data_IF_590979353905
#
_entry.id   IF_590979353905
#
_cell.length_a   1.000
_cell.length_b   1.000
_cell.length_c   1.000
_cell.angle_alpha   90.00
_cell.angle_beta   90.00
_cell.angle_gamma   90.00
#
_symmetry.space_group_name_H-M   'P 1'
#
loop_
_entity.id
_entity.type
_entity.pdbx_description
1 polymer ?
#
# COMPACT_ATOMS: atom_id res chain seq x y z
N UNK A 1 -15.43 -3.42 -26.07
CA UNK A 1 -14.04 -3.71 -25.76
C UNK A 1 -13.91 -3.28 -23.94
N UNK A 2 -13.65 -4.13 -23.45
CA UNK A 2 -13.44 -4.52 -21.94
C UNK A 2 -12.11 -4.08 -21.21
N UNK A 3 -12.05 -2.94 -20.40
CA UNK A 3 -10.91 -2.00 -19.90
C UNK A 3 -10.43 -2.98 -18.80
N UNK A 4 -9.34 -3.03 -18.69
CA UNK A 4 -8.04 -3.79 -17.44
C UNK A 4 -7.72 -2.57 -16.98
N UNK A 5 -7.83 -2.55 -16.13
CA UNK A 5 -7.62 -1.10 -14.73
C UNK A 5 -6.77 -2.04 -13.49
N UNK A 6 -5.57 -1.43 -13.12
CA UNK A 6 -4.90 -1.86 -11.92
C UNK A 6 -5.34 -0.46 -11.08
N UNK A 7 -5.06 -1.13 -9.44
CA UNK A 7 -5.16 -0.27 -8.42
C UNK A 7 -3.94 -0.80 -8.11
N UNK A 8 -3.04 0.24 -7.58
CA UNK A 8 -1.90 -0.58 -6.83
C UNK A 8 -1.18 0.56 -5.86
N UNK A 9 -1.28 -0.20 -4.65
CA UNK A 9 -1.29 0.40 -3.36
C UNK A 9 -0.31 -0.18 -2.68
N UNK A 10 1.09 0.75 -1.53
CA UNK A 10 1.73 0.51 -1.01
C UNK A 10 1.50 0.12 0.37
N UNK A 11 2.03 -1.53 0.81
CA UNK A 11 1.50 -1.77 1.98
C UNK A 11 2.10 -0.85 2.92
N UNK A 12 1.35 -0.45 4.21
CA UNK A 12 1.95 0.25 5.29
C UNK A 12 3.10 1.61 4.54
N UNK A 13 2.88 2.14 3.79
CA UNK A 13 3.72 2.65 3.24
C UNK A 13 5.15 3.36 4.16
N UNK A 14 4.90 4.29 4.80
CA UNK A 14 5.81 4.85 5.18
C UNK A 14 6.49 4.29 6.17
N UNK A 15 5.98 3.36 7.26
CA UNK A 15 6.44 2.21 7.88
C UNK A 15 7.18 1.26 7.60
N UNK A 16 6.97 1.27 5.90
CA UNK A 16 7.80 0.08 5.27
C UNK A 16 9.04 0.55 4.86
N UNK A 17 9.05 1.87 4.26
CA UNK A 17 9.89 2.90 3.81
C UNK A 17 11.31 3.06 4.91
N UNK A 18 10.98 3.02 5.97
CA UNK A 18 11.18 2.84 7.44
C UNK A 18 11.90 1.52 7.58
N UNK A 19 11.30 0.26 7.34
CA UNK A 19 12.15 -1.13 7.37
C UNK A 19 13.23 -1.30 5.98
N UNK A 20 12.68 -0.69 5.28
CA UNK A 20 13.88 -0.60 4.23
C UNK A 20 15.01 0.12 4.54
N UNK A 21 15.07 1.51 4.96
CA UNK A 21 16.43 2.26 5.47
C UNK A 21 16.81 1.42 6.69
N UNK A 22 16.28 0.80 7.57
CA UNK A 22 16.49 0.29 8.79
C UNK A 22 15.87 -1.13 8.67
N UNK A 23 16.48 -2.50 8.24
CA UNK A 23 15.86 -3.87 8.51
C UNK A 23 15.45 -4.36 9.68
N UNK A 24 16.23 -3.65 10.74
CA UNK A 24 16.00 -4.46 12.39
C UNK A 24 14.13 -4.06 13.16
N UNK A 25 13.71 -3.02 12.17
CA UNK A 25 12.16 -2.87 12.52
C UNK A 25 11.18 -3.46 12.16
N UNK A 26 11.43 -4.36 11.23
CA UNK A 26 10.47 -5.25 10.53
C UNK A 26 9.45 -5.98 11.76
N UNK A 27 11.10 -6.37 12.78
CA UNK A 27 10.18 -7.50 13.80
C UNK A 27 9.74 -6.87 14.88
N UNK A 28 9.50 -5.68 14.59
CA UNK A 28 9.66 -4.30 15.70
C UNK A 28 8.00 -3.92 15.43
N UNK A 29 6.68 -3.40 16.58
CA UNK A 29 5.78 -2.31 16.45
C UNK A 29 6.64 -1.16 15.85
N UNK A 30 6.21 -0.44 14.34
CA UNK A 30 6.69 0.46 13.76
C UNK A 30 5.58 1.48 13.48
N UNK A 31 5.31 2.46 14.67
CA UNK A 31 4.56 3.63 13.89
C UNK A 31 5.12 4.93 13.40
N UNK A 32 4.74 5.47 12.33
CA UNK A 32 5.28 7.13 11.95
C UNK A 32 4.75 7.93 12.25
N UNK A 33 4.76 8.82 12.97
CA UNK A 33 3.96 9.63 13.67
C UNK A 33 4.24 11.31 12.74
N UNK A 34 3.03 11.93 12.80
CA UNK A 34 2.69 13.35 12.57
C UNK A 34 2.92 14.07 13.87
N UNK A 35 4.43 14.58 14.89
CA UNK A 35 4.20 15.08 16.19
C UNK A 35 3.51 16.67 15.78
N UNK A 36 2.71 17.17 17.05
CA UNK A 36 2.36 18.22 16.92
C UNK A 36 3.24 19.06 17.34
N UNK A 37 3.52 20.37 17.01
CA UNK A 37 3.76 21.89 18.08
C UNK A 37 3.67 21.68 19.65
N UNK A 38 2.79 20.82 20.40
CA UNK A 38 2.47 21.00 21.76
C UNK A 38 3.31 20.13 22.29
N UNK A 39 4.47 19.38 21.99
CA UNK A 39 5.34 18.69 22.51
C UNK A 39 4.91 17.40 23.21
N UNK A 40 5.56 16.65 23.52
CA UNK A 40 4.96 15.27 24.29
C UNK A 40 4.74 14.33 23.59
N UNK A 41 3.27 13.50 23.50
CA UNK A 41 2.99 12.60 22.84
C UNK A 41 1.59 13.14 21.95
N UNK A 42 1.80 14.70 21.75
CA UNK A 42 0.84 15.18 20.76
C UNK A 42 0.68 14.83 19.50
N UNK A 43 0.44 14.69 18.69
CA UNK A 43 0.24 13.98 17.37
C UNK A 43 -0.95 12.91 16.70
N UNK A 44 -0.83 12.14 15.56
CA UNK A 44 -0.97 11.39 14.98
C UNK A 44 -0.21 10.21 14.44
N UNK A 45 -0.65 8.85 14.15
CA UNK A 45 0.07 7.70 13.44
C UNK A 45 -0.36 8.24 12.13
N UNK A 46 0.49 8.14 11.52
CA UNK A 46 0.36 8.41 10.14
C UNK A 46 0.41 6.80 9.47
N UNK A 47 1.05 6.25 9.76
CA UNK A 47 1.19 4.81 9.54
C UNK A 47 1.49 4.05 10.95
N UNK A 48 1.28 3.32 10.33
CA UNK A 48 1.59 1.68 11.11
C UNK A 48 1.69 0.71 10.55
N UNK A 49 2.92 -0.04 11.11
CA UNK A 49 3.37 -1.66 10.03
C UNK A 49 2.15 -2.76 10.87
N UNK A 50 2.25 -3.85 10.19
CA UNK A 50 1.65 -5.12 10.89
C UNK A 50 2.04 -5.57 11.69
N UNK A 51 3.09 -5.27 12.40
CA UNK A 51 2.94 -6.01 13.95
C UNK A 51 2.74 -4.66 14.76
N UNK A 52 2.75 -3.50 14.55
CA UNK A 52 1.48 -2.45 15.66
C UNK A 52 0.32 -2.64 15.57
N UNK A 53 -0.08 -2.97 13.75
CA UNK A 53 -1.70 -3.31 13.77
C UNK A 53 -2.27 -4.25 14.48
N UNK A 54 -1.81 -5.01 14.75
CA UNK A 54 -2.10 -6.71 15.74
C UNK A 54 -2.53 -6.07 17.11
N UNK A 55 -1.95 -4.62 17.72
CA UNK A 55 -2.40 -4.25 18.78
C UNK A 55 -3.49 -3.32 18.57
N UNK A 56 -3.90 -3.22 17.35
CA UNK A 56 -5.02 -2.26 17.10
C UNK A 56 -4.83 -0.84 16.74
N UNK A 57 -3.49 -0.43 16.58
CA UNK A 57 -2.34 0.41 16.14
C UNK A 57 -3.08 0.76 14.44
N UNK A 58 -3.27 2.23 14.47
CA UNK A 58 -3.64 2.31 12.89
C UNK A 58 -3.39 3.55 12.26
N UNK A 59 -3.26 4.13 11.55
CA UNK A 59 -3.41 5.56 10.82
C UNK A 59 -4.63 6.20 11.21
N UNK A 60 -4.48 7.75 11.58
CA UNK A 60 -5.51 8.37 12.56
C UNK A 60 -5.67 8.24 13.98
N UNK A 61 -4.63 7.66 14.80
CA UNK A 61 -5.16 7.54 15.87
C UNK A 61 -4.34 8.78 16.85
N UNK A 62 -4.65 9.02 17.82
CA UNK A 62 -3.54 9.81 18.52
C UNK A 62 -2.55 8.74 18.92
N UNK A 63 -1.16 9.72 19.55
CA UNK A 63 0.36 8.90 19.40
C UNK A 63 -0.18 8.39 20.61
N UNK A 64 -0.91 9.47 22.02
CA UNK A 64 -0.81 8.86 23.08
C UNK A 64 -2.26 7.10 23.50
N UNK A 65 -2.94 7.03 22.39
CA UNK A 65 -3.44 6.04 22.43
C UNK A 65 -2.78 4.91 21.61
N UNK A 66 -1.76 5.25 21.11
CA UNK A 66 -0.97 3.82 20.42
C UNK A 66 0.32 3.60 21.15
N UNK A 67 0.60 4.69 22.00
CA UNK A 67 1.52 4.00 23.14
C UNK A 67 0.42 3.44 24.08
N UNK A 68 -0.34 3.85 24.60
CA UNK A 68 -1.04 3.12 25.77
C UNK A 68 -1.21 1.74 24.95
N UNK A 69 -1.48 1.64 23.33
CA UNK A 69 -1.82 0.37 22.80
C UNK A 69 -0.61 -0.74 23.00
N UNK A 70 0.61 -0.04 23.22
CA UNK A 70 1.76 -0.90 23.00
C UNK A 70 2.85 -0.93 24.57
N UNK A 71 1.94 -0.79 25.09
CA UNK A 71 2.73 -0.27 26.37
C UNK A 71 3.27 -1.36 26.97
N UNK A 72 3.07 -2.55 26.44
CA UNK A 72 3.72 -4.07 26.70
C UNK A 72 4.81 -4.32 26.17
N UNK A 73 4.82 -3.71 25.25
CA UNK A 73 5.95 -3.74 23.81
C UNK A 73 7.32 -2.84 23.74
N UNK A 74 8.02 -3.01 24.81
CA UNK A 74 9.26 -2.33 25.19
C UNK A 74 9.73 -2.34 23.54
N UNK A 75 10.24 -3.08 23.07
CA UNK A 75 10.31 -2.56 21.52
C UNK A 75 9.93 -1.71 20.20
N UNK A 76 8.64 -1.42 20.84
CA UNK A 76 7.54 -0.59 19.50
C UNK A 76 8.53 0.88 19.38
N UNK A 77 8.74 0.75 18.17
CA UNK A 77 9.34 2.05 17.78
C UNK A 77 7.97 3.51 17.49
N UNK A 78 8.04 4.41 17.62
CA UNK A 78 7.75 5.95 17.03
C UNK A 78 8.62 6.95 16.65
N UNK A 79 8.65 6.78 14.71
CA UNK A 79 9.24 7.93 14.28
C UNK A 79 9.05 9.01 14.20
N UNK A 80 9.18 10.22 13.57
CA UNK A 80 8.89 11.13 13.03
C UNK A 80 8.69 11.17 11.86
N UNK A 81 7.55 11.70 10.84
CA UNK A 81 7.52 11.54 9.49
C UNK A 81 8.77 11.97 8.73
N UNK A 82 9.18 11.38 7.67
CA UNK A 82 10.12 12.21 6.92
C UNK A 82 10.10 12.03 5.32
N UNK A 83 9.15 12.80 5.26
CA UNK A 83 8.32 13.25 3.83
C UNK A 83 9.40 13.71 2.60
N UNK A 84 10.40 14.04 2.62
CA UNK A 84 11.39 13.86 1.71
C UNK A 84 12.08 12.54 1.53
N UNK A 85 12.24 11.49 2.57
CA UNK A 85 12.43 10.12 1.98
C UNK A 85 11.26 9.68 1.18
N UNK A 86 10.54 9.70 2.02
CA UNK A 86 9.04 9.29 1.21
C UNK A 86 8.77 9.56 -0.40
N UNK A 87 8.98 10.72 -0.40
CA UNK A 87 8.60 11.42 -1.98
C UNK A 87 10.03 11.13 -2.48
N UNK A 88 11.49 10.56 -2.42
CA UNK A 88 12.15 9.97 -3.25
C UNK A 88 11.73 8.29 -3.75
N UNK A 89 11.27 7.83 -2.06
CA UNK A 89 10.67 6.09 -2.75
C UNK A 89 9.88 6.16 -3.49
N UNK A 90 8.58 7.66 -3.67
CA UNK A 90 7.34 7.26 -4.21
C UNK A 90 7.72 7.49 -5.60
N UNK A 91 8.73 8.07 -6.04
CA UNK A 91 9.28 8.93 -7.41
C UNK A 91 9.95 7.96 -8.03
N UNK A 92 10.60 6.95 -7.21
CA UNK A 92 11.33 5.64 -8.00
C UNK A 92 10.30 4.53 -8.43
N UNK A 93 9.13 4.45 -7.29
CA UNK A 93 7.77 3.91 -7.69
C UNK A 93 7.08 3.92 -8.53
N UNK A 94 6.84 5.22 -8.98
CA UNK A 94 5.64 5.83 -9.85
C UNK A 94 6.64 5.40 -11.23
N UNK A 95 7.94 5.23 -11.35
CA UNK A 95 8.84 5.09 -12.50
C UNK A 95 8.15 3.96 -12.54
N UNK A 96 8.44 3.09 -11.97
CA UNK A 96 8.80 2.07 -12.26
C UNK A 96 7.13 1.62 -12.46
N UNK A 97 6.15 1.78 -11.92
CA UNK A 97 4.70 1.34 -12.48
C UNK A 97 4.55 2.12 -13.67
N UNK A 98 5.13 3.08 -14.28
CA UNK A 98 4.75 3.89 -15.12
C UNK A 98 5.21 3.29 -16.50
N UNK A 99 6.15 2.36 -16.26
CA UNK A 99 6.51 1.65 -17.43
C UNK A 99 5.78 0.49 -18.18
N UNK A 100 4.96 -0.05 -16.83
CA UNK A 100 3.93 -0.95 -17.42
C UNK A 100 2.21 -0.82 -17.85
N UNK A 101 2.31 0.87 -17.61
CA UNK A 101 0.75 1.10 -17.81
C UNK A 101 0.69 1.70 -19.57
N UNK A 102 -0.73 2.06 -20.26
CA UNK A 102 -0.59 1.78 -21.62
C UNK A 102 -1.12 3.59 -20.80
N UNK A 103 -1.94 3.93 -20.16
CA UNK A 103 -2.46 5.18 -19.33
C UNK A 103 -1.57 5.21 -17.91
N UNK A 104 -1.15 5.90 -17.28
CA UNK A 104 -1.08 5.91 -15.71
C UNK A 104 -1.65 7.14 -15.23
N UNK A 105 -1.88 7.32 -14.00
CA UNK A 105 -2.74 8.32 -13.16
C UNK A 105 -2.20 8.29 -11.61
N UNK A 106 -1.76 9.07 -11.60
CA UNK A 106 -0.94 9.30 -10.25
C UNK A 106 -2.47 9.63 -9.35
N UNK A 107 -2.18 9.19 -8.21
CA UNK A 107 -3.47 9.42 -6.98
C UNK A 107 -2.53 10.13 -6.00
N UNK A 108 -1.82 9.52 -5.21
CA UNK A 108 -1.02 9.72 -3.89
C UNK A 108 0.34 9.03 -3.72
N UNK A 109 0.51 8.98 -2.67
CA UNK A 109 2.43 9.23 -2.52
C UNK A 109 2.50 7.83 -2.54
N UNK A 110 1.58 7.07 -2.45
CA UNK A 110 1.52 5.33 -2.19
C UNK A 110 0.57 4.10 -3.44
N UNK A 111 -0.43 5.23 -3.96
CA UNK A 111 -1.30 4.90 -4.69
C UNK A 111 -1.72 4.74 -5.83
N UNK A 112 -1.77 4.11 -7.16
CA UNK A 112 -1.77 4.77 -8.80
C UNK A 112 -3.00 3.98 -9.51
N UNK A 113 -3.13 4.59 -10.60
CA UNK A 113 -3.99 3.88 -11.28
C UNK A 113 -3.25 3.45 -12.27
N UNK A 114 -3.21 1.71 -12.89
CA UNK A 114 -2.39 1.98 -14.44
C UNK A 114 -3.90 1.07 -15.25
N UNK A 115 -3.56 1.97 -16.60
CA UNK A 115 -4.80 1.17 -17.64
C UNK A 115 -4.00 0.07 -18.52
N UNK A 116 -3.93 -1.24 -18.57
CA UNK A 116 -3.14 -1.95 -19.34
C UNK A 116 -3.98 -2.39 -20.49
N UNK A 117 -4.92 -2.08 -20.46
CA UNK A 117 -5.98 -2.40 -21.82
C UNK A 117 -5.59 -3.07 -22.96
N UNK A 118 -4.54 -2.31 -23.48
CA UNK A 118 -3.68 -2.24 -25.10
C UNK A 118 -2.72 -3.93 -24.44
N UNK A 119 -2.22 -3.65 -23.58
CA UNK A 119 -0.94 -4.39 -23.37
C UNK A 119 -1.06 -5.66 -22.85
N UNK A 120 -2.68 -5.50 -22.52
CA UNK A 120 -2.95 -7.00 -21.71
C UNK A 120 -4.04 -7.64 -22.75
N UNK A 121 -4.19 -7.26 -24.21
CA UNK A 121 -4.92 -7.54 -25.40
C UNK A 121 -6.95 -8.07 -24.48
N UNK A 122 -6.94 -7.20 -23.44
CA UNK A 122 -8.12 -7.39 -22.31
C UNK A 122 -8.76 -8.67 -21.86
N UNK A 123 -7.09 -9.45 -22.05
CA UNK A 123 -7.06 -11.13 -21.02
C UNK A 123 -6.78 -10.45 -19.66
N UNK A 124 -7.55 -10.79 -18.82
CA UNK A 124 -7.41 -10.83 -17.08
C UNK A 124 -6.23 -11.79 -16.43
N UNK A 125 -6.31 -13.21 -17.48
CA UNK A 125 -4.78 -13.95 -17.33
C UNK A 125 -3.36 -13.12 -17.49
N UNK A 126 -3.12 -12.54 -18.59
CA UNK A 126 -2.64 -11.68 -19.04
C UNK A 126 -2.10 -10.67 -18.05
N UNK A 127 -2.80 -9.92 -17.66
CA UNK A 127 -3.14 -9.06 -16.16
C UNK A 127 -2.92 -9.85 -14.76
N UNK A 128 -2.89 -10.64 -14.97
CA UNK A 128 -2.72 -11.15 -13.78
C UNK A 128 -1.00 -11.56 -13.91
N UNK A 129 -0.34 -12.27 -14.51
CA UNK A 129 0.87 -12.04 -14.97
C UNK A 129 1.60 -10.86 -14.78
N UNK A 130 1.36 -9.50 -15.48
CA UNK A 130 1.42 -8.62 -15.71
C UNK A 130 2.01 -7.59 -14.01
N UNK A 131 0.54 -7.89 -13.53
CA UNK A 131 0.53 -7.62 -11.96
C UNK A 131 1.49 -8.18 -11.35
N UNK A 132 1.84 -9.68 -11.11
CA UNK A 132 2.99 -9.96 -10.66
C UNK A 132 4.31 -10.06 -10.76
N UNK A 133 4.54 -9.27 -12.44
CA UNK A 133 6.12 -8.91 -12.81
C UNK A 133 6.04 -7.43 -11.95
N UNK A 134 4.74 -6.43 -11.79
CA UNK A 134 5.01 -5.15 -11.32
C UNK A 134 5.47 -5.20 -10.13
N UNK A 135 4.69 -6.18 -8.93
CA UNK A 135 4.69 -6.60 -7.67
C UNK A 135 6.49 -7.10 -7.50
N UNK A 136 7.00 -7.92 -8.83
CA UNK A 136 8.12 -8.56 -8.55
C UNK A 136 9.06 -7.55 -8.97
N UNK A 137 9.17 -6.45 -9.31
CA UNK A 137 10.11 -5.47 -9.79
C UNK A 137 10.12 -5.00 -8.83
N UNK A 138 9.11 -4.22 -7.98
CA UNK A 138 8.57 -3.33 -7.31
C UNK A 138 10.02 -3.91 -5.73
N UNK A 139 9.67 -4.70 -5.67
CA UNK A 139 10.17 -5.93 -4.43
C UNK A 139 11.81 -5.92 -5.01
N UNK A 140 12.25 -6.38 -6.10
CA UNK A 140 13.29 -6.39 -6.25
C UNK A 140 14.70 -4.93 -6.36
N UNK A 141 13.76 -4.14 -6.66
CA UNK A 141 14.38 -2.65 -6.66
C UNK A 141 14.04 -2.24 -5.26
N UNK A 142 13.27 -1.73 -4.66
CA UNK A 142 12.69 -1.38 -3.84
C UNK A 142 12.61 -1.53 -2.34
N UNK A 143 12.41 -2.87 -1.98
CA UNK A 143 12.12 -3.78 -1.29
C UNK A 143 10.90 -3.43 -0.53
N UNK A 144 10.00 -3.15 -1.55
CA UNK A 144 8.66 -2.85 -0.66
C UNK A 144 7.74 -3.56 -1.33
N UNK A 145 6.49 -3.76 -0.19
CA UNK A 145 5.28 -4.45 -1.05
C UNK A 145 4.70 -4.19 -1.42
N UNK A 146 3.58 -4.28 -2.24
CA UNK A 146 2.26 -3.36 -2.57
C UNK A 146 1.04 -4.61 -3.23
N UNK A 147 -0.05 -4.23 -2.81
CA UNK A 147 -1.44 -5.12 -3.25
C UNK A 147 -2.03 -4.21 -4.21
N UNK A 148 -2.06 -5.13 -5.40
CA UNK A 148 -2.86 -4.76 -6.31
C UNK A 148 -4.06 -5.97 -6.48
N UNK A 149 -5.40 -4.70 -7.05
CA UNK A 149 -6.57 -4.85 -7.52
C UNK A 149 -6.46 -4.81 -8.80
N UNK A 150 -7.02 -5.73 -9.67
CA UNK A 150 -7.77 -5.80 -11.54
C UNK A 150 -8.79 -5.55 -11.22
N UNK A 151 -9.58 -5.07 -12.44
CA UNK A 151 -10.50 -5.28 -12.84
C UNK A 151 -11.40 -3.93 -14.16
N UNK A 152 -12.30 -4.43 -14.34
CA UNK A 152 -12.67 -3.67 -15.81
C UNK A 152 -12.83 -2.04 -15.09
N UNK A 153 -12.95 -1.61 -14.00
CA UNK A 153 -12.78 0.07 -13.70
C UNK A 153 -12.30 0.11 -12.48
N UNK A 154 -12.21 1.75 -12.06
CA UNK A 154 -11.24 2.11 -10.81
C UNK A 154 -11.54 1.69 -9.69
N UNK A 155 -13.14 1.84 -9.70
CA UNK A 155 -13.55 1.72 -8.01
C UNK A 155 -13.49 0.27 -7.69
N UNK A 156 -14.03 -0.57 -8.60
CA UNK A 156 -14.04 -2.19 -8.42
C UNK A 156 -12.55 -2.28 -7.94
N UNK A 157 -11.36 -1.82 -8.82
CA UNK A 157 -9.65 -2.19 -8.53
C UNK A 157 -9.42 -1.72 -7.36
N UNK A 158 -9.54 -0.42 -6.94
CA UNK A 158 -9.40 -0.21 -5.57
C UNK A 158 -10.38 -1.20 -4.62
N UNK A 159 -11.05 -1.04 -4.42
CA UNK A 159 -12.14 -2.32 -3.71
C UNK A 159 -11.01 -3.42 -3.61
N UNK A 160 -10.95 -4.55 -4.85
CA UNK A 160 -10.00 -5.39 -4.76
C UNK A 160 -8.14 -5.24 -4.21
N UNK A 161 -7.61 -4.23 -4.29
CA UNK A 161 -6.36 -3.85 -3.93
C UNK A 161 -6.69 -4.41 -2.29
N UNK A 162 -7.46 -3.61 -1.54
CA UNK A 162 -7.52 -3.78 -0.28
C UNK A 162 -8.15 -5.31 0.37
N UNK A 163 -8.70 -6.00 -0.70
CA UNK A 163 -9.32 -7.28 -0.36
C UNK A 163 -8.54 -8.46 0.29
N UNK A 164 -6.73 -8.25 0.01
CA UNK A 164 -6.05 -9.14 0.18
C UNK A 164 -4.79 -8.89 1.26
N UNK A 165 -4.74 -7.62 1.42
CA UNK A 165 -3.46 -6.84 2.14
C UNK A 165 -3.18 -7.74 3.22
N UNK A 166 -2.07 -7.37 3.54
CA UNK A 166 -0.52 -7.22 2.38
C UNK A 166 -0.32 -7.76 1.37
N UNK A 167 0.18 -7.54 0.01
CA UNK A 167 1.56 -8.15 -0.62
C UNK A 167 -0.04 -9.11 -1.55
N UNK A 168 -1.19 -7.97 -1.57
CA UNK A 168 -1.81 -9.74 -2.53
C UNK A 168 -2.48 -9.21 -3.49
N UNK A 169 -2.70 -9.64 -4.51
CA UNK A 169 -3.32 -9.81 -5.56
C UNK A 169 -4.37 -10.17 -6.02
N UNK A 170 -5.96 -9.37 -6.28
CA UNK A 170 -7.24 -9.60 -6.40
C UNK A 170 -7.34 -9.24 -7.69
N UNK A 171 -8.12 -10.09 -8.43
CA UNK A 171 -8.69 -10.09 -9.90
C UNK A 171 -9.94 -10.57 -10.10
N UNK A 172 -10.68 -9.31 -10.44
CA UNK A 172 -12.45 -9.32 -10.71
C UNK A 172 -12.64 -8.91 -12.05
N UNK A 173 -12.64 -9.75 -12.70
CA UNK A 173 -13.03 -10.19 -14.37
C UNK A 173 -14.82 -9.60 -14.00
N UNK A 174 -15.01 -9.00 -15.41
CA UNK A 174 -16.23 -8.05 -15.64
C UNK A 174 -18.07 -8.86 -15.20
N UNK A 175 -17.78 -9.92 -15.30
CA UNK A 175 -18.96 -10.86 -14.70
C UNK A 175 -18.45 -11.41 -13.71
N UNK A 176 -17.88 -10.99 -12.77
CA UNK A 176 -17.74 -11.60 -11.29
C UNK A 176 -17.53 -10.22 -10.30
N UNK A 177 -18.16 -9.13 -10.46
CA UNK A 177 -18.27 -7.89 -9.64
C UNK A 177 -19.01 -8.06 -8.90
N UNK A 178 -20.35 -8.70 -9.44
CA UNK A 178 -21.75 -8.61 -8.08
C UNK A 178 -21.20 -9.43 -7.13
N UNK A 179 -20.69 -10.85 -7.25
CA UNK A 179 -20.45 -11.86 -7.07
C UNK A 179 -19.19 -11.50 -5.79
N UNK A 180 -18.08 -10.55 -6.14
CA UNK A 180 -17.03 -10.17 -5.44
C UNK A 180 -17.85 -9.03 -4.50
N UNK A 181 -18.54 -8.44 -4.83
CA UNK A 181 -19.07 -7.30 -3.89
C UNK A 181 -20.36 -8.01 -2.81
N UNK A 182 -20.74 -8.88 -2.77
CA UNK A 182 -21.23 -9.52 -1.97
C UNK A 182 -20.86 -10.25 -1.07
N UNK A 183 -19.40 -10.74 -1.04
CA UNK A 183 -18.20 -10.96 -0.06
C UNK A 183 -17.98 -10.22 0.50
N UNK A 184 -18.04 -8.57 0.41
CA UNK A 184 -17.18 -8.55 1.48
C UNK A 184 -18.35 -7.67 2.28
N UNK A 185 -19.18 -8.18 2.94
CA UNK A 185 -19.91 -8.17 4.27
C UNK A 185 -19.09 -8.48 5.49
#
# INVERSE_FOLDING_TARGET
MERVVFHIDFDYFYAQCEEVRNPELKTKPVCVCVFSDRGGDSGAIATANYTARKYGVKSGIPISFAKKRLEQREDAVFLPVDFEYYSKMTEMAMKIMKEYADIFEYVGRDEAYLDVTKRVEEDFKKASHLAQQIKNKIRAKLKLSCSIGVSPNKLISKIASDYQKPDGLTIVEPGKIEEFLEQLN
#
